data_IF_480651261395
#
_entry.id   IF_480651261395
#
_cell.length_a   1.000
_cell.length_b   1.000
_cell.length_c   1.000
_cell.angle_alpha   90.00
_cell.angle_beta   90.00
_cell.angle_gamma   90.00
#
_symmetry.space_group_name_H-M   'P 1'
#
loop_
_entity.id
_entity.type
_entity.pdbx_description
1 polymer ?
#
# COMPACT_ATOMS: atom_id res chain seq x y z
N UNK A 1 -11.64 5.84 -6.25
CA UNK A 1 -11.22 6.49 -5.79
C UNK A 1 -11.07 7.80 -6.21
N UNK A 2 -11.83 8.79 -4.44
CA UNK A 2 -12.10 10.06 -4.50
C UNK A 2 -11.08 10.88 -5.04
N UNK A 3 -11.67 11.51 -6.33
CA UNK A 3 -10.49 12.14 -6.84
C UNK A 3 -10.41 13.39 -6.64
N UNK A 4 -9.16 13.42 -5.82
CA UNK A 4 -8.92 14.88 -5.57
C UNK A 4 -9.18 15.94 -6.38
N UNK A 5 -9.79 17.51 -5.84
CA UNK A 5 -9.88 18.02 -7.00
C UNK A 5 -8.60 19.20 -7.36
N UNK A 6 -8.05 19.46 -8.12
CA UNK A 6 -6.69 20.06 -8.99
C UNK A 6 -6.14 20.68 -7.96
N UNK A 7 -7.32 21.60 -7.62
CA UNK A 7 -6.56 22.72 -6.97
C UNK A 7 -6.36 22.51 -5.06
N UNK A 8 -6.15 20.81 -4.79
CA UNK A 8 -6.16 20.47 -3.43
C UNK A 8 -4.60 20.24 -3.92
N UNK A 9 -3.98 19.98 -4.66
CA UNK A 9 -3.00 18.78 -5.36
C UNK A 9 -1.57 20.15 -5.05
N UNK A 10 -0.70 18.88 -4.05
CA UNK A 10 0.88 19.82 -3.65
C UNK A 10 1.63 20.04 -4.75
N UNK A 11 2.62 20.68 -4.68
CA UNK A 11 3.21 20.82 -6.07
C UNK A 11 3.78 19.74 -6.51
N UNK A 12 4.57 19.02 -5.78
CA UNK A 12 5.09 17.65 -5.95
C UNK A 12 4.74 16.88 -6.87
N UNK A 13 2.80 16.79 -6.17
CA UNK A 13 1.69 15.87 -7.15
C UNK A 13 1.60 16.60 -8.42
N UNK A 14 1.27 18.10 -8.10
CA UNK A 14 1.22 18.57 -9.53
C UNK A 14 1.92 18.39 -10.76
N UNK A 15 3.66 18.16 -10.37
CA UNK A 15 4.69 17.84 -11.18
C UNK A 15 5.18 16.93 -11.56
N UNK A 16 4.08 15.78 -10.84
CA UNK A 16 4.17 14.13 -11.09
C UNK A 16 3.09 13.84 -12.52
N UNK A 17 1.94 14.78 -12.00
CA UNK A 17 0.82 14.32 -12.72
C UNK A 17 1.12 15.39 -14.02
N UNK A 18 1.74 16.23 -14.37
CA UNK A 18 2.31 16.61 -15.27
C UNK A 18 3.45 15.90 -16.28
N UNK A 19 4.20 15.11 -15.60
CA UNK A 19 5.06 14.69 -16.43
C UNK A 19 5.17 13.06 -16.82
N UNK A 20 3.79 12.54 -15.87
CA UNK A 20 3.62 10.98 -15.70
C UNK A 20 1.87 11.04 -16.40
N UNK A 21 0.93 11.43 -16.29
CA UNK A 21 0.02 11.21 -16.34
C UNK A 21 -0.70 11.07 -18.29
N UNK A 22 -1.10 9.96 -18.46
CA UNK A 22 -1.88 10.03 -20.04
C UNK A 22 -2.99 10.89 -20.07
N UNK A 23 -3.45 11.32 -19.38
CA UNK A 23 -4.76 12.08 -19.63
C UNK A 23 -4.18 13.57 -19.81
N UNK A 24 -4.56 13.71 -21.14
CA UNK A 24 -4.24 15.32 -21.32
C UNK A 24 -4.53 16.33 -20.69
N UNK A 25 -6.14 16.14 -20.67
CA UNK A 25 -6.84 17.32 -19.74
C UNK A 25 -6.47 17.39 -18.76
N UNK A 26 -6.53 16.29 -17.62
CA UNK A 26 -5.88 16.76 -16.45
C UNK A 26 -4.37 16.96 -16.08
N UNK A 27 -3.29 16.65 -17.25
CA UNK A 27 -1.91 17.53 -17.20
C UNK A 27 -2.11 19.09 -17.63
N UNK A 28 -2.95 19.59 -18.67
CA UNK A 28 -3.07 20.97 -18.85
C UNK A 28 -3.65 21.48 -17.13
N UNK A 29 -4.56 20.79 -17.07
CA UNK A 29 -5.39 21.33 -15.76
C UNK A 29 -4.39 21.79 -14.49
N UNK A 30 -3.25 20.44 -14.14
CA UNK A 30 -2.31 20.73 -13.28
C UNK A 30 -1.33 21.69 -14.09
N UNK A 31 -0.66 22.10 -14.97
CA UNK A 31 0.23 22.94 -15.55
C UNK A 31 -0.46 24.37 -15.26
N UNK A 32 -2.24 24.47 -15.64
CA UNK A 32 -2.89 25.94 -15.05
C UNK A 32 -2.65 26.09 -13.72
N UNK A 33 -3.33 25.16 -12.64
CA UNK A 33 -2.67 25.37 -11.30
C UNK A 33 -1.95 25.27 -10.79
N UNK A 34 -0.47 25.11 -11.73
CA UNK A 34 1.06 25.06 -11.30
C UNK A 34 1.36 26.39 -11.53
N UNK A 35 0.80 27.01 -12.87
CA UNK A 35 1.27 28.66 -13.25
C UNK A 35 0.49 29.93 -12.09
N UNK A 36 -0.91 29.20 -11.89
CA UNK A 36 -1.51 30.47 -10.86
C UNK A 36 -1.06 30.31 -9.90
N UNK A 37 -0.10 29.76 -9.19
CA UNK A 37 0.47 29.45 -7.75
C UNK A 37 2.03 30.70 -7.93
N UNK A 38 2.21 31.08 -9.11
CA UNK A 38 3.01 32.08 -9.49
C UNK A 38 4.68 32.14 -8.86
N UNK A 39 5.02 30.43 -8.73
CA UNK A 39 5.82 30.10 -8.06
C UNK A 39 7.22 31.01 -8.37
N UNK A 40 8.54 31.60 -7.97
CA UNK A 40 9.74 32.42 -7.81
C UNK A 40 10.51 30.74 -9.07
N UNK A 41 11.09 30.99 -9.43
CA UNK A 41 12.25 30.19 -10.15
C UNK A 41 12.96 29.15 -9.51
N UNK A 42 13.62 30.19 -7.91
CA UNK A 42 13.93 29.19 -7.09
C UNK A 42 13.52 28.11 -5.91
N UNK A 43 11.89 28.83 -5.93
CA UNK A 43 10.88 27.60 -5.89
C UNK A 43 10.71 26.56 -6.41
N UNK A 44 10.84 26.56 -8.11
CA UNK A 44 10.21 25.72 -8.37
C UNK A 44 11.44 24.88 -9.08
N UNK A 45 12.68 25.62 -8.52
CA UNK A 45 13.86 24.38 -8.68
C UNK A 45 14.01 23.28 -7.29
N UNK A 46 13.48 24.33 -6.49
CA UNK A 46 13.52 23.51 -4.96
C UNK A 46 12.05 22.31 -5.13
N UNK A 47 11.08 22.73 -5.65
CA UNK A 47 9.83 21.72 -6.06
C UNK A 47 10.41 20.36 -6.70
N UNK A 48 11.27 21.11 -7.98
CA UNK A 48 11.83 19.79 -8.68
C UNK A 48 12.59 18.77 -8.38
N UNK A 49 13.57 19.28 -7.43
CA UNK A 49 14.77 18.47 -6.87
C UNK A 49 13.52 17.56 -5.57
N UNK A 50 12.63 18.57 -4.84
CA UNK A 50 12.46 17.47 -3.89
C UNK A 50 11.03 16.69 -4.81
N UNK A 51 10.56 16.51 -6.31
CA UNK A 51 9.71 15.45 -6.64
C UNK A 51 11.08 14.77 -7.48
N UNK A 52 12.31 14.63 -7.71
CA UNK A 52 13.35 13.87 -7.66
C UNK A 52 13.50 13.17 -6.45
N UNK A 53 13.63 13.65 -5.46
CA UNK A 53 13.79 12.81 -4.31
C UNK A 53 12.52 11.63 -3.86
N UNK A 54 11.31 12.19 -4.52
CA UNK A 54 10.04 11.51 -4.02
C UNK A 54 9.97 10.23 -4.86
N UNK A 55 10.62 10.56 -6.05
CA UNK A 55 10.46 9.58 -7.18
C UNK A 55 11.37 8.21 -6.99
N UNK A 56 12.55 8.78 -6.08
CA UNK A 56 13.42 8.06 -5.78
C UNK A 56 13.49 7.06 -4.80
N UNK A 57 12.67 8.06 -3.71
CA UNK A 57 12.11 6.76 -2.53
C UNK A 57 10.90 5.94 -2.58
N UNK A 58 10.04 6.13 -3.89
CA UNK A 58 9.08 5.34 -4.51
C UNK A 58 9.50 4.22 -5.40
N UNK A 59 10.76 4.47 -5.79
CA UNK A 59 11.56 3.13 -6.44
C UNK A 59 12.14 2.22 -5.31
N UNK A 60 12.91 2.72 -4.41
CA UNK A 60 13.29 2.20 -3.28
C UNK A 60 12.23 1.60 -2.52
N UNK A 61 11.40 2.13 -2.42
CA UNK A 61 10.13 1.32 -1.53
C UNK A 61 9.17 0.35 -2.60
N UNK A 62 9.12 0.22 -3.63
CA UNK A 62 8.15 -0.56 -4.39
C UNK A 62 9.32 -1.95 -4.32
N UNK A 63 10.48 -2.30 -4.01
CA UNK A 63 11.32 -3.64 -4.05
C UNK A 63 11.37 -4.36 -2.64
N UNK A 64 11.16 -3.29 -1.61
CA UNK A 64 11.29 -3.39 -0.38
C UNK A 64 10.25 -4.64 0.14
N UNK A 65 11.14 -5.82 0.76
CA UNK A 65 10.67 -6.91 0.72
C UNK A 65 9.43 -6.71 2.36
N UNK A 66 8.83 -7.42 3.06
CA UNK A 66 7.93 -7.12 4.19
C UNK A 66 9.16 -7.39 5.26
N UNK A 67 8.94 -6.64 6.16
CA UNK A 67 9.83 -6.79 7.07
C UNK A 67 9.25 -7.77 8.16
N UNK A 68 10.40 -8.39 9.27
CA UNK A 68 9.97 -9.68 10.13
C UNK A 68 8.41 -9.54 10.45
N UNK A 69 8.45 -7.95 11.29
CA UNK A 69 7.01 -7.82 12.41
C UNK A 69 5.92 -8.08 11.28
N UNK A 70 5.67 -7.38 10.07
CA UNK A 70 4.69 -7.27 9.34
C UNK A 70 4.54 -8.71 8.70
N UNK A 71 5.53 -9.52 8.65
CA UNK A 71 5.27 -10.96 8.05
C UNK A 71 4.63 -11.67 9.29
N UNK A 72 5.16 -11.40 10.82
CA UNK A 72 4.54 -12.11 11.79
C UNK A 72 2.87 -11.71 11.23
N UNK A 73 2.80 -10.25 11.45
CA UNK A 73 1.22 -9.97 11.28
C UNK A 73 0.82 -10.54 10.59
N UNK A 74 0.87 -10.92 9.28
CA UNK A 74 0.20 -10.69 7.95
C UNK A 74 0.30 -12.69 8.04
N UNK A 75 1.04 -13.60 8.99
CA UNK A 75 1.29 -14.85 8.85
C UNK A 75 -0.28 -15.71 10.10
N UNK A 76 -0.37 -14.72 11.21
CA UNK A 76 -0.90 -14.80 12.29
C UNK A 76 -2.24 -14.34 12.09
N UNK A 77 -2.14 -12.94 12.32
CA UNK A 77 -3.72 -12.17 12.53
C UNK A 77 -4.85 -12.82 11.12
N UNK A 78 -4.81 -13.37 10.01
CA UNK A 78 -6.05 -13.76 9.61
C UNK A 78 -6.53 -14.88 10.04
N UNK A 79 -5.81 -15.73 10.99
CA UNK A 79 -6.89 -16.84 11.53
C UNK A 79 -7.02 -16.60 13.20
N UNK A 80 -6.75 -15.74 13.48
CA UNK A 80 -6.76 -15.22 15.03
C UNK A 80 -7.68 -13.81 15.37
N UNK A 81 -8.12 -13.14 14.09
CA UNK A 81 -8.41 -12.11 13.84
C UNK A 81 -9.56 -12.98 12.78
N UNK A 82 -10.56 -13.66 12.68
CA UNK A 82 -11.06 -14.40 10.89
C UNK A 82 -12.12 -13.17 11.08
N UNK A 83 -11.97 -12.25 10.14
CA UNK A 83 -13.14 -11.10 9.10
C UNK A 83 -14.53 -11.75 9.55
N UNK A 84 -15.57 -11.06 10.07
CA UNK A 84 -16.94 -11.39 10.40
C UNK A 84 -17.22 -10.42 8.75
N UNK A 85 -18.01 -11.52 8.34
CA UNK A 85 -18.56 -10.87 6.59
C UNK A 85 -19.46 -9.34 6.54
N UNK A 86 -19.83 -8.83 7.75
CA UNK A 86 -20.27 -7.95 8.37
C UNK A 86 -19.17 -6.72 8.73
N UNK A 87 -18.31 -6.83 8.71
CA UNK A 87 -17.11 -5.98 9.12
C UNK A 87 -15.86 -5.96 7.77
N UNK A 88 -16.20 -5.03 6.81
CA UNK A 88 -15.45 -5.07 5.10
C UNK A 88 -14.55 -4.16 5.73
N UNK A 89 -14.61 -2.85 6.67
CA UNK A 89 -13.22 -1.70 6.11
C UNK A 89 -12.65 -1.34 6.98
N UNK A 90 -12.78 -2.64 7.98
CA UNK A 90 -12.53 -2.24 9.75
C UNK A 90 -10.95 -3.12 10.26
N UNK A 91 -10.50 -4.03 9.08
CA UNK A 91 -9.61 -4.99 9.57
C UNK A 91 -7.98 -4.75 9.15
N UNK A 92 -7.14 -5.08 10.47
CA UNK A 92 -5.56 -4.56 10.54
C UNK A 92 -5.04 -4.74 9.24
N UNK A 93 -5.01 -6.22 8.82
CA UNK A 93 -4.36 -6.47 7.74
C UNK A 93 -4.76 -6.17 6.64
N UNK A 94 -6.14 -5.42 6.72
CA UNK A 94 -6.63 -4.80 4.98
C UNK A 94 -6.17 -3.57 4.95
N UNK A 95 -6.36 -2.91 5.99
CA UNK A 95 -5.84 -1.18 5.86
C UNK A 95 -4.34 -1.18 5.40
N UNK A 96 -3.62 -2.29 6.09
CA UNK A 96 -2.19 -2.32 5.98
C UNK A 96 -1.95 -3.00 4.70
N UNK A 97 -2.98 -3.97 3.92
CA UNK A 97 -2.76 -4.56 2.57
C UNK A 97 -3.27 -2.90 1.68
N UNK A 98 -4.21 -2.15 2.12
CA UNK A 98 -4.61 -0.92 0.96
C UNK A 98 -3.38 -0.01 1.16
N UNK A 99 -2.68 0.43 2.28
CA UNK A 99 -1.75 1.27 2.25
C UNK A 99 -0.29 0.67 1.70
N UNK A 100 -0.18 0.10 1.53
CA UNK A 100 0.86 -1.01 0.54
C UNK A 100 1.01 -0.77 -0.99
N UNK A 101 -0.61 -0.74 -1.54
CA UNK A 101 -0.96 -0.77 -2.73
C UNK A 101 -1.34 0.96 -3.14
N UNK A 102 -1.64 1.46 -2.05
CA UNK A 102 -1.78 2.99 -2.22
C UNK A 102 -0.44 3.85 -2.41
N UNK A 103 0.58 3.50 -1.65
CA UNK A 103 1.99 4.11 -1.64
C UNK A 103 3.28 3.24 -2.22
N UNK A 104 2.72 2.48 -3.57
CA UNK A 104 3.23 2.05 -4.36
C UNK A 104 4.30 0.82 -4.09
N UNK A 105 4.15 0.15 -2.44
CA UNK A 105 4.86 -0.88 -1.77
C UNK A 105 4.75 -2.80 -2.71
N UNK A 106 4.53 -2.42 -3.89
CA UNK A 106 4.50 -3.79 -4.86
C UNK A 106 4.64 -4.74 -4.17
N UNK A 107 6.26 -4.75 -3.63
CA UNK A 107 6.78 -6.38 -3.41
C UNK A 107 5.77 -6.86 -1.94
N UNK A 108 5.72 -5.60 -1.31
CA UNK A 108 5.17 -6.05 0.43
C UNK A 108 3.53 -6.65 0.14
N UNK A 109 2.58 -5.68 -0.73
CA UNK A 109 1.89 -6.66 -1.38
C UNK A 109 1.55 -7.87 -1.50
N UNK A 110 2.47 -7.97 -2.76
CA UNK A 110 2.89 -9.26 -2.89
C UNK A 110 2.96 -10.48 -1.89
N UNK A 111 4.21 -10.09 -1.22
CA UNK A 111 4.48 -11.31 -0.18
C UNK A 111 3.56 -11.34 1.08
N UNK A 112 2.74 -10.01 1.40
CA UNK A 112 1.65 -10.18 2.53
C UNK A 112 0.35 -11.04 2.03
N UNK A 113 0.21 -11.36 0.66
CA UNK A 113 -0.80 -12.32 0.23
C UNK A 113 -0.03 -13.39 0.36
N UNK A 114 1.12 -13.85 -0.11
CA UNK A 114 1.37 -15.38 -0.02
C UNK A 114 1.60 -15.73 1.38
N UNK A 115 1.72 -14.69 2.33
CA UNK A 115 2.32 -14.95 3.61
C UNK A 115 1.05 -15.04 4.52
N UNK A 116 -0.23 -15.00 4.21
CA UNK A 116 -1.57 -14.60 4.63
C UNK A 116 -2.14 -16.13 4.28
N UNK A 117 -1.97 -16.96 2.84
CA UNK A 117 -2.11 -17.73 2.74
C UNK A 117 -1.45 -19.05 3.30
N UNK A 118 -0.44 -18.56 3.38
CA UNK A 118 0.42 -19.87 4.20
C UNK A 118 0.10 -19.73 5.46
N UNK A 119 -0.39 -18.90 6.09
CA UNK A 119 -0.67 -18.90 7.82
C UNK A 119 -2.09 -19.34 8.07
N UNK A 120 -2.80 -19.48 6.62
CA UNK A 120 -3.72 -20.37 6.92
C UNK A 120 -3.94 -21.20 7.22
N UNK A 121 -3.12 -21.82 6.03
CA UNK A 121 -3.09 -23.46 5.94
C UNK A 121 -2.12 -24.14 7.05
N UNK A 122 -1.80 -23.00 7.34
CA UNK A 122 -0.83 -24.07 8.34
C UNK A 122 -1.48 -24.03 10.06
N UNK A 123 -2.07 -23.37 10.12
CA UNK A 123 -3.17 -23.47 11.14
C UNK A 123 -4.53 -23.87 10.75
N UNK A 124 -4.89 -24.31 9.94
CA UNK A 124 -5.93 -25.72 9.52
C UNK A 124 -5.17 -26.81 9.85
N UNK A 125 -4.01 -26.92 9.12
CA UNK A 125 -2.92 -28.28 9.02
C UNK A 125 -2.78 -28.18 10.84
N UNK A 126 -2.37 -27.42 11.79
CA UNK A 126 -2.46 -27.77 13.13
C UNK A 126 -3.59 -28.11 13.83
N UNK A 127 -5.00 -27.80 13.52
CA UNK A 127 -6.09 -27.88 14.06
C UNK A 127 -6.12 -30.06 13.35
N UNK A 128 -5.86 -30.19 12.30
CA UNK A 128 -5.94 -31.44 11.43
C UNK A 128 -4.98 -32.49 12.81
N UNK A 129 -4.04 -31.99 13.06
CA UNK A 129 -3.17 -32.57 13.64
C UNK A 129 -3.42 -32.91 15.45
N UNK A 130 -3.90 -31.96 15.54
CA UNK A 130 -4.29 -31.91 17.41
C UNK A 130 -6.10 -33.00 16.90
N UNK A 131 -6.79 -32.93 16.27
CA UNK A 131 -8.06 -33.38 15.86
C UNK A 131 -7.55 -35.33 16.23
N UNK A 132 -6.42 -35.33 15.17
CA UNK A 132 -6.10 -36.54 14.88
C UNK A 132 -5.53 -36.86 16.28
N UNK A 133 -4.61 -36.46 16.84
CA UNK A 133 -3.95 -37.04 18.35
C UNK A 133 -4.83 -36.76 19.11
N UNK A 134 -5.78 -36.20 19.40
CA UNK A 134 -7.03 -36.38 19.97
C UNK A 134 -7.44 -37.92 19.80
N UNK A 135 -7.91 -38.01 18.70
CA UNK A 135 -8.79 -39.25 18.38
C UNK A 135 -7.63 -40.63 18.15
N UNK A 136 -5.90 -40.77 18.29
CA UNK A 136 -5.49 -41.34 18.49
C UNK A 136 -4.74 -41.83 19.95
N UNK A 137 -4.90 -40.66 20.94
CA UNK A 137 -4.40 -40.74 22.38
C UNK A 137 -5.27 -40.48 23.42
N UNK A 138 -6.53 -40.05 23.05
CA UNK A 138 -7.63 -39.98 24.04
C UNK A 138 -8.67 -40.92 24.06
N UNK A 139 -8.31 -41.59 25.04
CA UNK A 139 -9.29 -42.79 25.58
C UNK A 139 -11.11 -42.25 25.65
#
# INVERSE_FOLDING_TARGET
MNEKKINRYSIVELIDIIKNETDKILSEKAELELKSRDLTEKQLKKFNNDYEKFKKFQLERKDKPLTTEEWLTFFFLPFFTPRPKWRTNDHFTESEFKRFEKYGFQRKSKEASKVKLFGILFWISVIIVIILAERLYGK
#
